data_IF_507996936096
#
_entry.id   IF_507996936096
#
_cell.length_a   1.000
_cell.length_b   1.000
_cell.length_c   1.000
_cell.angle_alpha   90.00
_cell.angle_beta   90.00
_cell.angle_gamma   90.00
#
_symmetry.space_group_name_H-M   'P 1'
#
loop_
_entity.id
_entity.type
_entity.pdbx_description
1 polymer ?
#
# COMPACT_ATOMS: atom_id res chain seq x y z
N UNK A 1 -10.83 -0.63 2.18
CA UNK A 1 -9.83 -1.80 1.15
C UNK A 1 -10.46 -1.36 -0.56
N UNK A 2 -9.57 -1.89 -1.63
CA UNK A 2 -10.15 -1.20 -3.08
C UNK A 2 -10.06 -2.38 -3.70
N UNK A 3 -9.50 -3.40 -3.31
CA UNK A 3 -9.01 -4.93 -4.14
C UNK A 3 -8.50 -4.10 -5.86
N UNK A 4 -9.28 -4.76 -6.93
CA UNK A 4 -8.62 -4.60 -8.13
C UNK A 4 -9.27 -3.36 -8.51
N UNK A 5 -9.25 -2.67 -7.93
CA UNK A 5 -10.17 -1.13 -8.92
C UNK A 5 -9.23 -0.61 -9.53
N UNK A 6 -9.49 -0.02 -10.90
CA UNK A 6 -8.45 0.36 -12.14
C UNK A 6 -9.21 1.78 -11.84
N UNK A 7 -8.58 3.09 -12.95
CA UNK A 7 -8.67 5.01 -12.75
C UNK A 7 -10.20 4.78 -12.86
N UNK A 8 -11.20 3.95 -13.74
CA UNK A 8 -12.36 4.19 -13.96
C UNK A 8 -13.45 3.92 -12.53
N UNK A 9 -12.84 3.26 -12.03
CA UNK A 9 -14.04 2.88 -10.42
C UNK A 9 -13.30 3.72 -9.64
N UNK A 10 -11.90 4.19 -9.70
CA UNK A 10 -11.38 5.62 -8.52
C UNK A 10 -12.34 6.99 -9.37
N UNK A 11 -12.16 6.90 -10.54
CA UNK A 11 -13.23 8.27 -10.87
C UNK A 11 -14.35 8.26 -10.58
N UNK A 12 -15.35 6.95 -10.90
CA UNK A 12 -16.66 7.13 -9.58
C UNK A 12 -16.86 7.08 -8.87
N UNK A 13 -15.86 6.56 -7.66
CA UNK A 13 -15.52 6.77 -6.17
C UNK A 13 -15.37 8.41 -6.10
N UNK A 14 -14.44 8.88 -6.51
CA UNK A 14 -14.34 10.46 -6.38
C UNK A 14 -15.46 11.65 -6.93
N UNK A 15 -16.33 10.52 -7.91
CA UNK A 15 -17.68 11.51 -8.13
C UNK A 15 -19.09 10.91 -7.05
N UNK A 16 -19.02 10.17 -7.10
CA UNK A 16 -20.18 9.90 -6.18
C UNK A 16 -20.13 9.89 -4.39
N UNK A 17 -18.75 9.29 -3.82
CA UNK A 17 -18.73 9.46 -2.62
C UNK A 17 -17.25 9.90 -2.02
N UNK A 18 -16.73 11.45 -2.96
CA UNK A 18 -15.62 12.02 -2.37
C UNK A 18 -15.02 12.20 -1.04
N UNK A 19 -16.10 12.60 -0.15
CA UNK A 19 -15.63 12.95 1.62
C UNK A 19 -15.51 11.41 2.24
N UNK A 20 -16.51 10.54 1.51
CA UNK A 20 -15.75 9.00 2.05
C UNK A 20 -14.46 8.46 1.68
N UNK A 21 -13.74 8.49 1.12
CA UNK A 21 -12.85 8.04 0.73
C UNK A 21 -11.59 8.26 1.74
N UNK A 22 -11.53 9.34 2.62
CA UNK A 22 -10.90 9.07 3.62
C UNK A 22 -10.18 7.93 4.56
N UNK A 23 -8.63 7.72 3.90
CA UNK A 23 -8.15 6.40 5.24
C UNK A 23 -6.90 6.92 5.64
N UNK A 24 -6.67 6.32 6.69
CA UNK A 24 -5.55 5.97 7.21
C UNK A 24 -4.55 5.09 6.73
N UNK A 25 -4.70 3.61 6.06
CA UNK A 25 -4.26 2.61 5.94
C UNK A 25 -4.76 2.59 4.61
N UNK A 26 -4.22 2.41 3.13
CA UNK A 26 -4.54 1.88 2.29
C UNK A 26 -4.23 0.56 1.57
N UNK A 27 -4.57 -0.66 1.45
CA UNK A 27 -4.36 -1.79 0.36
C UNK A 27 -4.30 -1.21 -0.85
N UNK A 28 -2.89 -0.86 -1.54
CA UNK A 28 -2.97 -0.69 -2.79
C UNK A 28 -3.72 -1.18 -4.06
N UNK A 29 -5.07 -0.29 -4.58
CA UNK A 29 -5.39 -1.13 -5.85
C UNK A 29 -4.93 -2.07 -6.74
N UNK A 30 -5.18 -2.87 -6.92
CA UNK A 30 -4.71 -3.58 -8.44
C UNK A 30 -2.68 -3.97 -8.11
N UNK A 31 -2.93 -3.74 -6.69
CA UNK A 31 -1.72 -4.85 -6.59
C UNK A 31 -0.51 -3.81 -6.69
N UNK A 32 -0.55 -2.65 -7.10
CA UNK A 32 -0.09 -1.17 -7.42
C UNK A 32 0.08 -1.37 -8.94
N UNK A 33 -1.11 -1.72 -9.81
CA UNK A 33 -1.08 -1.55 -11.22
C UNK A 33 -0.40 -0.01 -11.46
N UNK A 34 0.22 -0.14 -12.88
CA UNK A 34 -0.07 1.53 -13.55
C UNK A 34 -1.22 1.92 -14.22
N UNK A 35 -2.44 1.17 -13.95
CA UNK A 35 -3.90 1.19 -14.29
C UNK A 35 -4.71 1.69 -13.12
N UNK A 36 -3.70 1.80 -11.45
CA UNK A 36 -4.46 2.00 -10.84
C UNK A 36 -3.54 3.33 -10.23
N UNK A 37 -4.52 3.73 -8.61
CA UNK A 37 -3.91 4.51 -7.79
C UNK A 37 -3.26 5.87 -8.64
N UNK A 38 -4.42 6.57 -9.27
CA UNK A 38 -4.25 7.14 -9.64
C UNK A 38 -4.27 8.77 -8.67
N UNK A 39 -3.55 9.94 -9.13
CA UNK A 39 -2.79 10.92 -8.38
C UNK A 39 -4.09 11.46 -7.65
N UNK A 40 -5.56 12.15 -8.46
CA UNK A 40 -6.79 12.08 -7.75
C UNK A 40 -7.01 11.22 -6.69
N UNK A 41 -7.04 10.33 -6.64
CA UNK A 41 -7.67 9.02 -6.10
C UNK A 41 -6.92 8.96 -4.72
N UNK A 42 -5.53 9.48 -4.85
CA UNK A 42 -4.65 9.30 -3.68
C UNK A 42 -4.76 10.57 -2.44
N UNK A 43 -5.28 11.46 -3.29
CA UNK A 43 -4.85 13.05 -2.81
C UNK A 43 -6.23 12.93 -2.07
N UNK A 44 -7.64 12.45 -2.69
CA UNK A 44 -8.66 11.77 -2.00
C UNK A 44 -8.23 10.88 -0.17
N UNK A 45 -7.78 9.84 -0.87
CA UNK A 45 -8.04 8.98 -0.09
C UNK A 45 -6.84 9.53 0.89
N UNK A 46 -6.24 10.21 0.79
CA UNK A 46 -4.92 11.02 1.60
C UNK A 46 -4.31 9.92 2.97
N UNK A 47 -3.67 8.47 2.38
CA UNK A 47 -3.22 7.60 3.52
C UNK A 47 -2.35 7.94 3.99
N UNK A 48 -1.57 7.34 5.15
CA UNK A 48 -0.44 7.91 5.78
C UNK A 48 0.15 6.45 5.15
N UNK A 49 -0.06 5.00 5.23
CA UNK A 49 0.65 3.73 4.97
C UNK A 49 -0.32 3.49 3.90
N UNK A 50 0.52 3.10 2.75
CA UNK A 50 -0.01 1.97 1.80
C UNK A 50 0.55 0.42 2.09
N UNK A 51 -0.06 -0.15 1.71
CA UNK A 51 0.42 -1.76 1.55
C UNK A 51 0.00 -2.18 0.31
N UNK A 52 1.38 -2.89 -0.61
CA UNK A 52 0.90 -3.45 -1.88
C UNK A 52 0.89 -5.11 -1.90
N UNK A 53 -0.26 -5.51 -2.29
CA UNK A 53 -0.06 -6.98 -1.74
C UNK A 53 0.41 -7.57 -3.62
N UNK A 54 1.61 -7.84 -3.62
CA UNK A 54 2.13 -8.58 -4.73
C UNK A 54 2.98 -9.69 -4.61
N UNK A 55 2.80 -10.67 -5.72
CA UNK A 55 3.45 -11.78 -5.39
C UNK A 55 5.52 -11.38 -5.60
N UNK A 56 5.81 -12.23 -4.67
CA UNK A 56 7.87 -11.89 -4.79
C UNK A 56 8.08 -12.28 -6.62
N UNK A 57 9.09 -11.43 -7.27
CA UNK A 57 8.71 -11.92 -8.52
C UNK A 57 7.84 -11.66 -9.55
N UNK A 58 6.97 -10.98 -8.62
CA UNK A 58 6.29 -10.27 -9.74
C UNK A 58 5.72 -10.42 -11.60
N UNK A 59 5.60 -11.64 -12.41
CA UNK A 59 5.75 -11.32 -13.51
C UNK A 59 5.13 -10.10 -14.10
N UNK A 60 4.17 -9.86 -13.63
CA UNK A 60 3.21 -8.31 -14.10
C UNK A 60 4.10 -6.86 -14.11
N UNK A 61 4.92 -6.70 -13.07
CA UNK A 61 5.60 -5.82 -12.84
C UNK A 61 5.34 -4.80 -11.66
N UNK A 62 4.40 -5.46 -10.71
CA UNK A 62 3.87 -5.24 -10.05
C UNK A 62 4.72 -4.95 -8.50
N UNK A 63 4.31 -4.12 -7.61
CA UNK A 63 3.72 -2.63 -7.45
C UNK A 63 4.75 -2.17 -8.89
N UNK A 64 4.22 -1.27 -9.85
CA UNK A 64 4.63 -0.40 -10.89
C UNK A 64 5.59 0.85 -10.37
N UNK A 65 6.75 1.38 -11.25
CA UNK A 65 7.54 2.07 -10.45
C UNK A 65 7.11 3.66 -10.62
N UNK A 66 6.22 3.95 -11.38
CA UNK A 66 5.44 4.91 -11.24
C UNK A 66 4.28 5.21 -10.36
N UNK A 67 3.88 4.31 -10.35
CA UNK A 67 2.85 4.01 -9.18
C UNK A 67 3.71 4.33 -7.93
N UNK A 68 4.80 3.60 -7.24
CA UNK A 68 5.80 3.76 -6.27
C UNK A 68 5.72 5.09 -6.51
N UNK A 69 6.15 5.84 -6.97
CA UNK A 69 6.70 7.55 -7.31
C UNK A 69 5.83 8.11 -6.73
N UNK A 70 4.36 8.19 -7.28
CA UNK A 70 2.95 8.63 -6.46
C UNK A 70 2.58 8.48 -5.38
N UNK A 71 3.29 7.29 -4.39
CA UNK A 71 2.89 7.13 -2.69
C UNK A 71 4.27 8.51 -2.13
N UNK A 72 5.31 7.81 -3.22
CA UNK A 72 6.79 8.55 -2.48
C UNK A 72 6.71 10.20 -2.33
N UNK A 73 6.07 10.60 -3.71
CA UNK A 73 5.50 12.14 -3.42
C UNK A 73 4.59 12.68 -2.58
N UNK A 74 4.01 12.04 -1.91
CA UNK A 74 3.34 12.20 -0.93
C UNK A 74 3.58 11.71 0.70
N UNK A 75 4.87 11.49 0.46
CA UNK A 75 5.62 11.15 1.93
C UNK A 75 4.59 9.58 2.05
N UNK A 76 3.75 8.80 1.75
CA UNK A 76 2.64 7.34 1.85
C UNK A 76 3.74 6.50 2.53
N UNK A 77 3.98 5.80 3.78
CA UNK A 77 4.68 5.11 3.86
C UNK A 77 4.10 3.87 3.50
N UNK A 78 5.22 3.03 2.77
CA UNK A 78 5.46 1.68 2.05
C UNK A 78 5.53 0.38 2.49
N UNK A 79 4.58 -0.43 2.46
CA UNK A 79 4.99 -1.73 2.90
C UNK A 79 4.45 -2.66 1.77
N UNK A 80 4.89 -4.01 1.69
CA UNK A 80 4.78 -5.20 0.82
C UNK A 80 4.79 -6.44 1.24
N UNK A 81 3.89 -7.48 0.70
CA UNK A 81 3.98 -8.74 0.90
C UNK A 81 4.89 -9.54 0.61
N UNK A 82 5.96 -9.02 -0.47
CA UNK A 82 7.25 -10.16 -0.91
C UNK A 82 8.39 -9.44 0.22
N UNK A 83 8.62 -8.13 0.74
CA UNK A 83 9.09 -8.23 2.01
C UNK A 83 9.02 -8.53 3.41
N UNK A 84 7.49 -8.03 3.79
CA UNK A 84 7.14 -8.40 4.65
C UNK A 84 6.43 -9.50 5.21
N UNK A 85 6.18 -10.56 3.87
CA UNK A 85 5.25 -11.89 4.11
C UNK A 85 4.07 -11.31 4.40
N UNK A 86 3.67 -10.98 5.78
CA UNK A 86 2.53 -10.39 6.44
C UNK A 86 2.68 -8.65 6.84
N UNK A 87 2.24 -7.90 7.05
CA UNK A 87 2.02 -6.48 7.88
C UNK A 87 1.11 -6.78 8.30
N UNK A 88 1.46 -7.04 9.90
CA UNK A 88 0.29 -6.66 10.50
C UNK A 88 -0.14 -5.43 11.34
N UNK A 89 -0.58 -4.68 11.92
CA UNK A 89 -1.48 -3.72 12.55
C UNK A 89 -2.38 -3.72 13.91
N UNK A 90 -2.75 -3.04 14.39
CA UNK A 90 -4.43 -2.76 15.22
C UNK A 90 -4.32 -1.08 14.84
N UNK A 91 -5.64 -1.40 14.99
CA UNK A 91 -6.45 -0.17 15.06
C UNK A 91 -6.90 0.56 16.25
N UNK A 92 -6.66 -0.23 17.59
CA UNK A 92 -6.93 0.13 18.65
C UNK A 92 -6.80 1.64 19.41
N UNK A 93 -5.81 2.45 18.60
CA UNK A 93 -5.49 3.50 18.96
C UNK A 93 -6.19 4.90 17.89
N UNK A 94 -7.03 5.23 19.19
CA UNK A 94 -7.71 6.38 19.15
C UNK A 94 -7.15 7.37 18.41
N UNK A 95 -7.22 7.83 17.00
CA UNK A 95 -6.63 9.38 16.57
C UNK A 95 -5.01 9.82 16.87
N UNK A 96 -4.28 9.32 17.50
CA UNK A 96 -3.06 9.65 17.78
C UNK A 96 -1.58 8.92 18.25
N UNK A 97 -1.35 8.72 16.91
CA UNK A 97 -0.15 8.16 16.98
C UNK A 97 0.36 8.06 15.47
N UNK A 98 1.49 7.49 15.03
CA UNK A 98 1.65 6.51 13.56
C UNK A 98 1.13 5.54 13.92
N UNK A 99 0.07 5.55 12.35
CA UNK A 99 0.03 4.04 11.85
C UNK A 99 1.55 3.19 11.84
N UNK A 100 1.64 2.35 12.51
CA UNK A 100 2.73 1.78 12.60
C UNK A 100 2.18 -0.04 12.25
N UNK A 101 2.88 -0.67 11.98
CA UNK A 101 3.02 -2.25 12.12
C UNK A 101 4.17 -2.88 11.77
N UNK A 102 4.14 -4.49 11.95
CA UNK A 102 5.27 -4.95 12.56
C UNK A 102 5.17 -6.08 10.79
N UNK A 103 6.45 -6.13 10.21
CA UNK A 103 6.41 -7.02 9.32
C UNK A 103 6.42 -8.64 9.40
N UNK A 104 6.48 -9.22 9.79
CA UNK A 104 6.12 -10.87 10.12
C UNK A 104 7.39 -11.45 10.00
N UNK A 105 8.00 -11.11 8.35
CA UNK A 105 9.05 -11.71 8.26
C UNK A 105 10.29 -11.03 8.83
N UNK A 106 10.28 -10.17 9.41
CA UNK A 106 11.41 -9.31 10.40
C UNK A 106 11.37 -10.08 11.80
N UNK A 107 9.43 -9.96 12.46
CA UNK A 107 9.19 -10.26 13.56
C UNK A 107 9.49 -11.64 14.05
N UNK A 108 9.20 -12.40 13.20
CA UNK A 108 9.76 -14.20 13.29
C UNK A 108 10.81 -14.95 11.98
N UNK A 109 11.65 -13.68 12.43
CA UNK A 109 12.81 -13.99 11.47
C UNK A 109 14.14 -15.42 12.18
N UNK A 110 14.45 -16.45 11.00
CA UNK A 110 14.76 -17.37 11.37
C UNK A 110 15.94 -17.56 10.38
N UNK A 111 17.17 -17.91 10.78
CA UNK A 111 18.47 -17.75 10.16
C UNK A 111 18.63 -18.40 9.01
N UNK A 112 17.47 -19.30 8.40
CA UNK A 112 17.92 -19.41 7.00
C UNK A 112 16.60 -18.69 5.98
N UNK A 113 16.04 -18.10 6.49
CA UNK A 113 15.02 -16.48 5.55
C UNK A 113 16.09 -16.20 5.27
N UNK A 114 16.15 -15.98 3.47
CA UNK A 114 16.75 -15.07 2.51
C UNK A 114 16.68 -13.65 2.93
N UNK A 115 17.89 -12.70 3.09
CA UNK A 115 17.85 -11.43 3.54
C UNK A 115 18.19 -10.96 1.56
N UNK A 116 17.20 -10.19 1.53
CA UNK A 116 17.22 -9.22 0.06
C UNK A 116 18.08 -8.08 0.44
N UNK A 117 19.50 -8.66 -0.25
CA UNK A 117 20.22 -7.54 0.13
C UNK A 117 20.15 -5.79 -0.58
N UNK A 118 19.25 -5.76 -1.34
CA UNK A 118 18.73 -4.35 -1.89
C UNK A 118 17.59 -3.71 -0.83
N UNK A 119 17.32 -4.01 0.07
CA UNK A 119 16.76 -4.00 1.50
C UNK A 119 18.09 -2.75 2.65
N UNK A 120 17.63 -1.59 2.78
CA UNK A 120 18.44 -0.43 3.47
C UNK A 120 18.25 -0.93 4.68
#
# INVERSE_FOLDING_TARGET
>A
LTGDIERDQEIRLLREQPEALRADVLLAPHHGSKTSSSAAFLDAVHPRVAVFQAGHHNRYGHPADEVLRRYEERGIARFDSPHCGAWAWHSDSLGQARVSGLCVRDAARRYWHWRDPQRP
#
